data_IF_421382955699
#
_entry.id   IF_421382955699
#
_cell.length_a   1.000
_cell.length_b   1.000
_cell.length_c   1.000
_cell.angle_alpha   90.00
_cell.angle_beta   90.00
_cell.angle_gamma   90.00
#
_symmetry.space_group_name_H-M   'P 1'
#
loop_
_entity.id
_entity.type
_entity.pdbx_description
1 polymer ?
#
# COMPACT_ATOMS: atom_id res chain seq x y z
N UNK A 1 -29.92 5.89 20.66
CA UNK A 1 -28.78 7.51 20.73
C UNK A 1 -28.89 7.27 19.32
N UNK A 2 -28.82 8.28 18.47
CA UNK A 2 -28.75 7.98 17.14
C UNK A 2 -28.01 9.15 17.00
N UNK A 3 -27.00 8.37 16.23
CA UNK A 3 -25.88 9.42 15.49
C UNK A 3 -25.81 9.30 14.16
N UNK A 4 -27.36 9.36 13.29
CA UNK A 4 -27.08 9.90 12.10
C UNK A 4 -26.80 11.44 11.82
N UNK A 5 -25.90 11.62 11.80
CA UNK A 5 -25.38 12.76 10.27
C UNK A 5 -24.00 13.21 10.59
N UNK A 6 -22.98 12.44 9.39
CA UNK A 6 -22.14 13.16 8.85
C UNK A 6 -22.27 13.50 7.38
N UNK A 7 -22.83 14.80 7.39
CA UNK A 7 -23.10 15.48 5.97
C UNK A 7 -21.65 14.69 5.40
N UNK A 8 -21.82 13.77 4.33
CA UNK A 8 -21.00 13.72 2.83
C UNK A 8 -21.44 14.64 1.96
N UNK A 9 -20.82 16.14 2.20
CA UNK A 9 -21.13 17.28 1.24
C UNK A 9 -20.49 16.67 -0.09
N UNK A 10 -21.60 16.93 -1.48
CA UNK A 10 -21.11 16.23 -2.74
C UNK A 10 -19.66 16.57 -3.39
N UNK A 11 -18.67 15.84 -3.34
CA UNK A 11 -17.87 15.47 -3.79
C UNK A 11 -17.55 15.66 -5.26
N UNK A 12 -17.51 16.96 -5.81
CA UNK A 12 -16.93 17.12 -7.24
C UNK A 12 -15.64 16.57 -7.15
N UNK A 13 -15.76 15.61 -7.51
CA UNK A 13 -14.24 14.78 -8.63
C UNK A 13 -13.55 15.56 -8.95
N UNK A 14 -13.71 16.80 -9.17
CA UNK A 14 -12.93 17.98 -9.84
C UNK A 14 -11.61 18.95 -9.08
N UNK A 15 -11.78 18.72 -7.94
CA UNK A 15 -10.55 19.24 -7.00
C UNK A 15 -9.24 18.51 -6.14
N UNK A 16 -9.97 17.41 -6.47
CA UNK A 16 -8.70 16.31 -6.34
C UNK A 16 -7.76 15.52 -7.68
N UNK A 17 -6.51 16.17 -7.43
CA UNK A 17 -5.37 16.16 -8.64
C UNK A 17 -4.16 14.76 -8.06
N UNK A 18 -4.40 13.64 -8.82
CA UNK A 18 -3.28 12.71 -9.00
C UNK A 18 -1.87 13.50 -9.56
N UNK A 19 -0.68 13.14 -9.03
CA UNK A 19 0.01 14.16 -9.67
C UNK A 19 1.08 13.01 -9.77
N UNK A 20 2.02 12.59 -10.41
CA UNK A 20 3.22 11.79 -10.63
C UNK A 20 4.72 12.67 -10.55
N UNK A 21 5.66 11.95 -9.32
CA UNK A 21 6.81 12.64 -8.99
C UNK A 21 7.66 11.70 -9.55
N UNK A 22 8.41 11.94 -10.81
CA UNK A 22 9.47 11.39 -11.25
C UNK A 22 11.00 12.59 -10.83
N UNK A 23 11.94 11.87 -10.42
CA UNK A 23 13.08 12.04 -9.87
C UNK A 23 14.27 11.78 -11.70
N UNK A 24 14.79 13.24 -11.21
CA UNK A 24 15.91 12.63 -12.39
C UNK A 24 16.92 12.12 -11.89
N UNK A 25 17.75 11.36 -12.82
CA UNK A 25 18.41 10.26 -12.91
C UNK A 25 20.14 11.44 -12.80
N UNK A 26 20.39 10.98 -11.69
CA UNK A 26 21.64 11.99 -11.45
C UNK A 26 22.81 12.07 -11.89
N UNK A 27 23.35 12.96 -12.58
CA UNK A 27 24.41 13.35 -13.70
C UNK A 27 25.55 12.65 -13.32
N UNK A 28 26.01 12.82 -11.50
CA UNK A 28 27.05 12.15 -10.77
C UNK A 28 27.03 11.31 -10.30
N UNK A 29 26.21 10.20 -10.82
CA UNK A 29 26.65 8.84 -9.93
C UNK A 29 27.55 8.39 -10.27
N UNK A 30 28.38 8.55 -9.13
CA UNK A 30 29.18 7.70 -9.08
C UNK A 30 29.68 6.20 -8.89
N UNK A 31 28.63 5.80 -8.10
CA UNK A 31 28.34 4.22 -7.55
C UNK A 31 27.05 3.74 -9.02
N UNK A 32 27.17 2.62 -8.90
CA UNK A 32 25.90 1.81 -9.92
C UNK A 32 24.85 1.54 -9.20
N UNK A 33 25.20 1.60 -8.01
CA UNK A 33 24.25 1.00 -7.08
C UNK A 33 23.14 2.19 -6.51
N UNK A 34 23.41 3.93 -7.01
CA UNK A 34 22.39 4.57 -6.94
C UNK A 34 21.80 4.37 -8.31
N UNK A 35 22.15 3.94 -9.00
CA UNK A 35 21.25 4.25 -10.97
C UNK A 35 20.23 3.45 -10.38
N UNK A 36 19.85 1.98 -9.36
CA UNK A 36 19.22 1.41 -9.74
C UNK A 36 18.04 1.55 -9.18
N UNK A 37 17.51 2.35 -8.15
CA UNK A 37 16.27 2.22 -7.53
C UNK A 37 16.01 4.14 -6.99
N UNK A 38 15.80 4.56 -8.28
CA UNK A 38 14.97 5.63 -7.58
C UNK A 38 13.17 5.43 -8.28
N UNK A 39 12.38 4.86 -6.99
CA UNK A 39 11.16 4.94 -6.66
C UNK A 39 10.25 6.02 -8.18
N UNK A 40 9.19 5.68 -8.90
CA UNK A 40 8.54 6.43 -9.11
C UNK A 40 7.44 6.58 -7.75
N UNK A 41 7.41 8.01 -7.51
CA UNK A 41 6.43 8.43 -6.61
C UNK A 41 4.81 8.82 -6.92
N UNK A 42 3.68 8.85 -6.29
CA UNK A 42 2.62 9.48 -7.02
C UNK A 42 2.00 10.22 -5.50
N UNK A 43 1.70 11.27 -5.66
CA UNK A 43 1.02 12.23 -4.64
C UNK A 43 -0.60 12.70 -5.18
N UNK A 44 -0.94 12.90 -4.02
CA UNK A 44 -2.37 12.99 -4.12
C UNK A 44 -2.74 14.70 -3.34
N UNK A 45 -3.12 15.86 -4.36
CA UNK A 45 -3.41 17.36 -4.34
C UNK A 45 -5.07 16.92 -4.07
N UNK A 46 -5.07 17.95 -2.45
CA UNK A 46 -6.64 17.86 -2.64
C UNK A 46 -7.03 19.17 -1.41
N UNK A 47 -7.77 19.71 -1.49
CA UNK A 47 -8.47 20.62 -0.59
C UNK A 47 -7.80 20.23 0.94
N UNK A 48 -7.87 21.56 1.62
CA UNK A 48 -7.90 21.80 2.72
C UNK A 48 -8.33 21.25 3.92
N UNK A 49 -9.80 21.36 3.84
CA UNK A 49 -10.88 20.69 4.39
C UNK A 49 -10.62 18.90 4.80
N UNK A 50 -10.15 18.42 3.80
CA UNK A 50 -10.18 17.18 3.75
C UNK A 50 -8.69 16.59 4.15
N UNK A 51 -8.01 17.18 4.91
CA UNK A 51 -6.22 17.10 5.67
C UNK A 51 -6.92 15.99 6.45
N UNK A 52 -7.85 16.04 7.73
CA UNK A 52 -8.19 14.82 8.27
C UNK A 52 -8.96 13.84 8.07
N UNK A 53 -9.56 13.33 6.68
CA UNK A 53 -9.67 12.24 6.40
C UNK A 53 -8.31 11.58 5.56
N UNK A 54 -7.71 12.95 5.15
CA UNK A 54 -5.89 12.05 4.36
C UNK A 54 -5.60 11.59 5.26
N UNK A 55 -5.12 12.30 6.36
CA UNK A 55 -3.86 11.77 7.78
C UNK A 55 -4.62 10.82 8.16
N UNK A 56 -6.01 10.18 8.18
CA UNK A 56 -5.84 9.09 8.68
C UNK A 56 -6.07 8.34 7.95
N UNK A 57 -6.24 8.14 6.32
CA UNK A 57 -5.93 7.40 5.43
C UNK A 57 -4.69 7.00 5.18
N UNK A 58 -3.62 7.94 5.36
CA UNK A 58 -2.17 7.86 5.66
C UNK A 58 -1.55 6.79 6.47
N UNK A 59 -2.37 7.42 7.72
CA UNK A 59 -1.99 6.61 8.76
C UNK A 59 -2.35 5.12 9.20
N UNK A 60 -3.56 4.56 8.88
CA UNK A 60 -4.01 3.45 8.84
C UNK A 60 -3.68 2.39 7.76
N UNK A 61 -3.44 3.00 6.20
CA UNK A 61 -3.21 1.97 5.30
C UNK A 61 -1.71 1.67 4.92
N UNK A 62 -0.89 2.17 5.60
CA UNK A 62 0.49 1.96 5.66
C UNK A 62 1.02 1.90 4.02
N UNK A 63 0.35 2.66 2.73
CA UNK A 63 0.70 2.79 1.77
C UNK A 63 1.62 3.48 1.29
N UNK A 64 1.88 4.87 2.32
CA UNK A 64 3.27 5.70 2.40
C UNK A 64 3.96 5.30 1.72
N UNK A 65 5.49 5.92 1.64
CA UNK A 65 6.66 6.03 1.75
C UNK A 65 7.71 5.87 3.04
N UNK A 66 8.43 5.66 3.49
CA UNK A 66 9.43 5.38 4.84
C UNK A 66 10.31 6.61 4.59
N UNK A 67 10.34 7.06 5.97
CA UNK A 67 11.11 8.13 6.53
C UNK A 67 12.82 8.17 6.00
N UNK A 68 13.00 7.19 5.76
CA UNK A 68 14.44 7.10 4.80
C UNK A 68 14.24 7.51 3.23
N UNK A 69 13.39 7.05 2.90
CA UNK A 69 13.07 6.97 1.87
C UNK A 69 12.54 8.44 1.21
N UNK A 70 11.89 8.82 2.00
CA UNK A 70 11.24 10.08 2.23
C UNK A 70 12.98 11.24 2.13
N UNK A 71 13.38 10.88 2.89
CA UNK A 71 15.17 11.40 3.32
C UNK A 71 15.74 11.90 1.93
N UNK A 72 15.61 10.27 1.56
CA UNK A 72 16.55 10.11 -0.19
C UNK A 72 16.32 11.29 -1.37
N UNK A 73 14.50 10.69 -1.35
CA UNK A 73 14.38 11.78 -2.49
C UNK A 73 14.11 12.88 -2.05
N UNK A 74 14.37 13.73 -1.16
CA UNK A 74 14.00 15.04 -0.70
C UNK A 74 15.89 15.60 -1.22
N UNK A 75 16.69 14.34 -1.62
CA UNK A 75 18.26 15.23 -2.01
C UNK A 75 18.71 14.97 -3.19
N UNK A 76 17.05 14.55 -4.33
CA UNK A 76 17.49 14.38 -5.58
C UNK A 76 16.45 15.91 -6.16
N UNK A 77 16.59 16.12 -7.36
CA UNK A 77 16.09 16.65 -8.21
C UNK A 77 14.73 15.76 -8.74
N UNK A 78 13.88 16.45 -8.53
CA UNK A 78 12.65 16.03 -8.99
C UNK A 78 11.22 17.48 -9.86
N UNK A 79 10.74 16.42 -10.97
CA UNK A 79 9.33 17.15 -11.60
C UNK A 79 8.13 16.49 -10.92
N UNK A 80 7.14 17.62 -11.02
CA UNK A 80 6.10 16.99 -10.60
C UNK A 80 5.27 17.28 -11.63
N UNK A 81 4.42 16.24 -12.59
CA UNK A 81 3.58 16.42 -13.25
C UNK A 81 1.89 15.63 -13.36
N UNK A 82 0.91 16.56 -13.67
CA UNK A 82 0.01 15.91 -13.19
C UNK A 82 -0.84 15.12 -14.09
N UNK A 83 -1.33 13.77 -13.59
CA UNK A 83 -1.98 12.77 -14.26
C UNK A 83 -3.23 12.37 -13.97
N UNK A 84 -4.02 11.85 -15.70
CA UNK A 84 -5.43 11.54 -15.04
C UNK A 84 -5.68 10.25 -14.20
N UNK A 85 -4.66 9.02 -14.71
CA UNK A 85 -5.54 7.95 -13.95
C UNK A 85 -3.87 7.56 -13.37
N UNK A 86 -3.87 6.79 -12.41
CA UNK A 86 -2.49 6.09 -12.24
C UNK A 86 -2.38 4.88 -12.65
N UNK A 87 -1.32 4.60 -13.70
CA UNK A 87 -1.09 3.27 -14.55
C UNK A 87 -1.40 2.38 -13.99
N UNK A 88 -2.26 1.61 -14.64
CA UNK A 88 -2.83 0.04 -14.50
C UNK A 88 -1.78 -0.68 -14.88
N UNK A 89 -1.64 -0.77 -13.18
CA UNK A 89 0.27 -1.96 -13.29
C UNK A 89 1.19 -0.93 -13.40
N UNK A 90 1.30 -0.62 -11.93
CA UNK A 90 3.21 -0.44 -12.27
C UNK A 90 3.42 -1.82 -12.32
N UNK A 91 4.80 -2.65 -13.43
CA UNK A 91 5.57 -3.49 -13.10
C UNK A 91 5.76 -3.93 -11.76
N UNK A 92 5.58 -5.04 -11.92
CA UNK A 92 5.79 -5.24 -9.68
C UNK A 92 7.37 -4.67 -10.11
N UNK A 93 7.60 -3.69 -8.97
CA UNK A 93 9.04 -2.78 -9.18
C UNK A 93 9.96 -3.97 -9.66
N UNK A 94 9.99 -3.73 -11.09
CA UNK A 94 10.46 -3.97 -12.40
C UNK A 94 11.28 -5.41 -12.16
N UNK A 95 10.83 -6.30 -11.80
CA UNK A 95 11.31 -7.83 -11.63
C UNK A 95 12.76 -8.13 -11.12
N UNK A 96 12.96 -7.06 -9.92
CA UNK A 96 14.15 -6.88 -9.11
C UNK A 96 14.54 -8.17 -8.95
N UNK A 97 15.65 -9.11 -8.95
CA UNK A 97 15.96 -9.93 -8.76
C UNK A 97 15.92 -10.46 -7.21
N UNK A 98 16.42 -9.46 -6.40
CA UNK A 98 16.15 -9.29 -5.16
C UNK A 98 14.70 -9.38 -4.73
N UNK A 99 13.90 -8.85 -5.44
CA UNK A 99 12.23 -9.77 -4.89
C UNK A 99 11.71 -10.71 -5.19
N UNK A 100 12.43 -11.43 -6.23
CA UNK A 100 12.26 -12.89 -6.77
C UNK A 100 13.16 -13.87 -5.39
N UNK A 101 14.08 -13.28 -5.24
CA UNK A 101 14.92 -13.58 -3.94
C UNK A 101 14.19 -13.78 -2.28
N UNK A 102 13.63 -12.50 -2.08
CA UNK A 102 12.51 -12.34 -1.04
C UNK A 102 11.29 -13.46 -1.13
N UNK A 103 10.65 -13.62 -2.15
CA UNK A 103 9.78 -14.21 -1.76
C UNK A 103 10.03 -15.80 -2.16
N UNK A 104 11.15 -16.26 -2.54
CA UNK A 104 11.44 -17.62 -2.29
C UNK A 104 11.95 -17.66 -0.99
N UNK A 105 12.82 -16.64 -0.52
CA UNK A 105 13.21 -17.28 0.82
C UNK A 105 11.40 -17.18 2.21
N UNK A 106 11.19 -16.28 2.09
CA UNK A 106 9.98 -16.47 2.58
C UNK A 106 9.10 -17.92 2.29
N UNK A 107 8.60 -18.29 1.15
CA UNK A 107 7.84 -19.88 0.96
C UNK A 107 8.85 -20.47 1.74
N UNK A 108 10.24 -20.58 1.43
CA UNK A 108 11.01 -21.90 1.64
C UNK A 108 10.65 -21.70 3.46
N UNK A 109 10.72 -20.74 4.00
CA UNK A 109 10.40 -20.13 5.66
C UNK A 109 9.17 -21.07 5.90
N UNK A 110 8.31 -20.26 5.08
CA UNK A 110 6.97 -21.11 5.55
C UNK A 110 6.62 -22.60 5.30
N UNK A 111 7.61 -23.46 4.34
CA UNK A 111 7.59 -24.74 4.30
C UNK A 111 8.24 -25.52 4.91
N UNK A 112 9.46 -24.76 6.15
CA UNK A 112 10.10 -24.75 7.11
C UNK A 112 9.56 -26.07 8.25
N UNK A 113 8.47 -25.07 8.75
CA UNK A 113 7.95 -25.55 9.64
C UNK A 113 6.59 -25.31 9.82
N UNK A 114 5.69 -25.68 8.80
CA UNK A 114 4.32 -25.99 9.07
C UNK A 114 3.51 -25.91 10.18
N UNK A 115 2.82 -24.95 10.22
CA UNK A 115 1.82 -25.05 11.23
C UNK A 115 0.64 -26.37 11.36
N UNK A 116 0.27 -26.68 10.16
CA UNK A 116 0.14 -27.86 10.17
C UNK A 116 0.61 -28.92 8.89
N UNK A 117 1.45 -30.08 10.09
CA UNK A 117 2.33 -30.97 9.52
C UNK A 117 2.21 -31.50 8.16
N UNK A 118 0.11 -31.99 8.12
CA UNK A 118 -0.49 -32.71 7.05
C UNK A 118 -0.90 -31.84 5.86
N UNK A 119 -0.31 -30.30 5.44
CA UNK A 119 -0.45 -29.51 4.64
C UNK A 119 0.15 -29.81 3.52
N UNK A 120 -1.13 -30.41 2.47
CA UNK A 120 -0.97 -31.17 1.01
C UNK A 120 0.06 -30.16 -0.18
N UNK A 121 -0.55 -28.80 0.34
CA UNK A 121 0.41 -27.45 -0.83
C UNK A 121 1.49 -26.88 -0.37
N UNK A 122 2.82 -27.17 -0.69
CA UNK A 122 3.89 -26.37 -0.47
C UNK A 122 3.21 -24.86 -0.95
N UNK A 123 3.75 -23.85 -0.02
CA UNK A 123 3.79 -22.43 -0.45
C UNK A 123 5.07 -22.18 -1.95
N UNK A 124 4.59 -21.46 -2.70
CA UNK A 124 5.31 -21.25 -3.66
C UNK A 124 5.94 -19.65 -3.33
N UNK A 125 6.75 -19.35 -4.22
CA UNK A 125 7.57 -17.86 -4.47
C UNK A 125 5.89 -16.99 -4.92
N UNK A 126 5.30 -17.74 -5.55
CA UNK A 126 4.24 -17.35 -6.48
C UNK A 126 2.97 -17.18 -5.69
N UNK A 127 2.97 -17.13 -4.58
CA UNK A 127 1.98 -17.00 -3.53
C UNK A 127 1.74 -15.71 -2.76
N UNK A 128 3.81 -15.50 -2.75
CA UNK A 128 4.10 -14.59 -1.80
C UNK A 128 3.84 -13.07 -2.01
N UNK A 129 2.83 -12.13 -1.67
CA UNK A 129 2.96 -10.55 -2.44
C UNK A 129 3.44 -9.37 -1.44
N UNK A 130 4.47 -8.97 -2.09
CA UNK A 130 5.29 -7.77 -1.18
C UNK A 130 4.72 -6.59 -1.39
N UNK A 131 4.62 -6.05 0.31
CA UNK A 131 4.31 -4.64 0.16
C UNK A 131 5.18 -3.95 1.10
N UNK A 132 5.18 -2.73 1.46
CA UNK A 132 6.07 -1.45 1.82
C UNK A 132 5.64 -1.59 3.31
N UNK A 133 5.07 -2.10 3.73
CA UNK A 133 4.80 -2.24 5.37
C UNK A 133 3.43 -3.22 5.38
N UNK A 134 3.29 -3.78 6.98
CA UNK A 134 2.49 -4.88 7.23
C UNK A 134 1.37 -4.59 7.39
N UNK A 135 0.96 -3.26 7.58
CA UNK A 135 -0.13 -2.30 7.29
C UNK A 135 -0.98 -2.41 6.30
N UNK A 136 0.08 -2.64 5.11
CA UNK A 136 -0.14 -2.22 3.87
C UNK A 136 -0.88 -3.31 3.58
N UNK A 137 0.06 -4.57 3.48
CA UNK A 137 0.10 -5.73 3.29
C UNK A 137 -1.62 -6.25 3.93
N UNK A 138 -2.14 -6.46 5.18
CA UNK A 138 -3.60 -6.18 5.79
C UNK A 138 -4.69 -5.52 4.37
N UNK A 139 -4.27 -3.98 4.86
CA UNK A 139 -4.94 -3.16 4.11
C UNK A 139 -5.85 -3.63 2.63
N UNK A 140 -4.23 -4.29 1.99
CA UNK A 140 -4.83 -4.95 0.54
C UNK A 140 -5.99 -6.17 0.86
N UNK A 141 -5.32 -7.23 1.60
CA UNK A 141 -5.65 -7.94 1.47
C UNK A 141 -7.54 -7.99 2.37
N UNK A 142 -7.47 -6.68 3.09
CA UNK A 142 -9.14 -6.54 3.37
C UNK A 142 -10.09 -6.13 2.34
N UNK A 143 -8.63 -5.41 1.18
CA UNK A 143 -9.94 -5.23 0.22
C UNK A 143 -9.89 -5.73 -1.01
N UNK A 144 -9.40 -6.88 -0.98
CA UNK A 144 -9.03 -8.41 -1.53
C UNK A 144 -9.98 -9.03 -1.50
N UNK A 145 -10.43 -9.22 -0.11
CA UNK A 145 -11.56 -10.36 0.08
C UNK A 145 -12.62 -10.32 0.18
N UNK A 146 -13.35 -8.73 0.25
CA UNK A 146 -15.18 -8.54 -0.27
C UNK A 146 -15.31 -8.80 -1.99
N UNK A 147 -14.19 -8.62 -2.50
CA UNK A 147 -14.22 -8.64 -4.06
C UNK A 147 -13.90 -10.13 -4.80
N UNK A 148 -13.23 -10.86 -3.88
CA UNK A 148 -13.48 -12.37 -4.35
C UNK A 148 -14.61 -13.37 -3.79
N UNK A 149 -15.10 -13.13 -2.61
CA UNK A 149 -15.94 -13.56 -2.06
C UNK A 149 -16.77 -12.57 -1.14
N UNK A 150 -18.46 -12.69 -1.34
CA UNK A 150 -19.14 -11.49 -0.43
C UNK A 150 -19.85 -12.77 0.96
N UNK A 151 -18.91 -12.09 1.91
CA UNK A 151 -18.65 -12.84 2.84
C UNK A 151 -17.95 -12.11 4.30
N UNK A 152 -18.70 -12.10 5.75
CA UNK A 152 -18.12 -11.61 6.27
C UNK A 152 -16.39 -11.79 6.88
N UNK A 153 -15.95 -11.29 7.30
CA UNK A 153 -14.81 -10.84 7.46
C UNK A 153 -14.55 -10.97 9.07
N UNK A 154 -14.10 -12.08 9.66
CA UNK A 154 -13.94 -12.29 11.25
C UNK A 154 -12.08 -12.41 11.48
N UNK A 155 -12.14 -11.19 12.54
CA UNK A 155 -10.41 -10.95 13.46
C UNK A 155 -10.91 -12.04 14.37
N UNK A 156 -9.96 -12.84 14.47
CA UNK A 156 -9.81 -13.72 15.85
C UNK A 156 -8.32 -13.38 16.44
N UNK A 157 -8.72 -13.41 17.51
CA UNK A 157 -7.79 -13.16 18.95
C UNK A 157 -7.05 -11.95 19.39
N UNK A 158 -6.17 -11.39 19.48
CA UNK A 158 -5.97 -10.25 20.07
C UNK A 158 -5.02 -9.19 18.75
N UNK A 159 -6.01 -8.37 17.96
CA UNK A 159 -5.67 -7.93 16.18
C UNK A 159 -4.53 -6.58 17.35
N UNK A 160 -3.86 -6.00 16.14
CA UNK A 160 -3.25 -5.13 16.59
C UNK A 160 -4.17 -4.39 16.63
N UNK A 161 -4.08 -3.55 17.23
CA UNK A 161 -4.65 -2.05 17.63
C UNK A 161 -5.16 -1.24 16.00
N UNK A 162 -3.98 -0.77 15.55
CA UNK A 162 -3.87 -0.02 14.32
C UNK A 162 -5.38 -1.11 13.10
N UNK A 163 -4.94 -2.40 13.04
CA UNK A 163 -6.00 -3.56 12.33
C UNK A 163 -7.47 -3.07 12.37
N UNK A 164 -7.86 -2.52 13.66
CA UNK A 164 -8.80 -2.54 13.90
C UNK A 164 -9.38 -0.97 13.54
N UNK A 165 -8.47 -0.10 13.57
CA UNK A 165 -9.07 1.03 13.20
C UNK A 165 -9.14 1.66 11.87
N UNK A 166 -8.27 0.38 11.23
CA UNK A 166 -8.05 0.59 9.87
C UNK A 166 -9.04 -0.31 8.83
N UNK A 167 -9.85 -1.57 10.08
CA UNK A 167 -11.15 -1.74 9.10
C UNK A 167 -12.40 -1.22 9.53
N UNK A 168 -12.49 -0.55 10.83
CA UNK A 168 -13.25 0.82 10.76
C UNK A 168 -13.46 1.52 9.91
N UNK A 169 -12.19 2.10 9.42
CA UNK A 169 -12.04 3.52 8.99
C UNK A 169 -12.40 3.22 7.18
N UNK A 170 -11.93 2.10 7.00
CA UNK A 170 -11.71 1.62 5.18
C UNK A 170 -12.70 0.73 5.20
N UNK A 171 -14.05 0.41 5.61
CA UNK A 171 -15.16 -0.34 5.41
C UNK A 171 -16.21 0.31 4.34
N UNK A 172 -16.71 -0.31 3.33
CA UNK A 172 -17.84 0.19 2.76
C UNK A 172 -19.00 -0.21 3.88
N UNK A 173 -20.23 0.61 3.60
CA UNK A 173 -21.27 0.62 4.67
C UNK A 173 -21.44 -0.84 5.20
N UNK A 174 -21.37 -1.97 6.07
CA UNK A 174 -22.03 -3.21 6.87
C UNK A 174 -23.49 -3.35 6.63
N UNK A 175 -24.20 -4.00 5.65
CA UNK A 175 -25.39 -4.19 6.34
C UNK A 175 -25.41 -5.25 7.47
N UNK A 176 -25.70 -4.51 8.81
CA UNK A 176 -25.85 -5.67 9.59
C UNK A 176 -27.40 -6.61 9.40
#
# INVERSE_FOLDING_TARGET
MDIQDRTYTNITKQDVLLVLVEFNKAQDASSAEDILFIPRLYGVVHPAEFRKVKMTFWRLTGTGISSRLAEFCLRKDFTITRVSEPPLKQPPPAELPVYDTIRKRVAEFLNRAPTNPGRAQRAKSDDVYLYPSGIAAIYHVHHALPKWRDSDIMMLGFPYELTIKMIEAMNVPHRF
#
